data_IF_343500424540
#
_entry.id   IF_343500424540
#
_cell.length_a   1.000
_cell.length_b   1.000
_cell.length_c   1.000
_cell.angle_alpha   90.00
_cell.angle_beta   90.00
_cell.angle_gamma   90.00
#
_symmetry.space_group_name_H-M   'P 1'
#
loop_
_entity.id
_entity.type
_entity.pdbx_description
1 polymer ?
#
# COMPACT_ATOMS: atom_id res chain seq x y z
N UNK A 1 -10.38 -2.43 -35.77
CA UNK A 1 -9.07 -3.56 -36.53
C UNK A 1 -7.19 -2.38 -36.94
N UNK A 2 -8.27 -1.49 -37.43
CA UNK A 2 -7.03 -0.62 -38.01
C UNK A 2 -6.69 0.34 -36.79
N UNK A 3 -7.24 1.01 -36.19
CA UNK A 3 -6.69 1.68 -34.87
C UNK A 3 -6.10 0.97 -34.45
N UNK A 4 -6.26 0.05 -33.93
CA UNK A 4 -5.31 -0.51 -32.80
C UNK A 4 -3.86 -0.94 -33.75
N UNK A 5 -3.80 -1.43 -34.73
CA UNK A 5 -2.56 -1.00 -35.39
C UNK A 5 -1.71 -0.04 -36.00
N UNK A 6 -2.81 1.13 -35.82
CA UNK A 6 -1.85 2.32 -35.29
C UNK A 6 -1.37 2.70 -34.53
N UNK A 7 -2.01 2.23 -33.42
CA UNK A 7 -1.75 2.70 -32.14
C UNK A 7 -0.06 1.77 -32.01
N UNK A 8 -0.26 0.71 -32.63
CA UNK A 8 1.14 -0.18 -32.43
C UNK A 8 2.48 0.32 -33.17
N UNK A 9 2.01 0.92 -34.44
CA UNK A 9 3.00 1.55 -35.57
C UNK A 9 3.35 2.70 -34.81
N UNK A 10 2.66 3.37 -34.44
CA UNK A 10 2.89 4.86 -33.49
C UNK A 10 3.94 4.50 -32.43
N UNK A 11 3.64 3.81 -31.38
CA UNK A 11 4.45 3.34 -30.68
C UNK A 11 5.46 2.69 -30.80
N UNK A 12 5.76 2.06 -32.27
CA UNK A 12 7.23 1.23 -32.77
C UNK A 12 7.99 2.05 -32.83
N UNK A 13 7.56 3.20 -33.93
CA UNK A 13 8.23 4.50 -34.41
C UNK A 13 8.47 5.84 -33.82
N UNK A 14 8.14 5.55 -32.58
CA UNK A 14 8.61 6.51 -30.68
C UNK A 14 9.71 5.70 -30.34
N UNK A 15 9.83 4.43 -30.71
CA UNK A 15 11.16 3.64 -29.67
C UNK A 15 12.51 3.76 -30.50
N UNK A 16 12.66 4.43 -31.47
CA UNK A 16 13.42 4.16 -32.05
C UNK A 16 14.44 5.68 -32.45
N UNK A 17 14.04 6.60 -31.71
CA UNK A 17 14.80 7.97 -31.87
C UNK A 17 15.34 8.25 -30.11
N UNK A 18 16.84 8.38 -30.22
CA UNK A 18 17.04 9.03 -29.00
C UNK A 18 16.97 10.38 -28.53
N UNK A 19 15.95 10.90 -28.19
CA UNK A 19 15.53 12.08 -27.57
C UNK A 19 15.70 12.92 -26.17
N UNK A 20 16.34 13.31 -25.62
CA UNK A 20 16.14 14.01 -23.85
C UNK A 20 14.95 14.05 -23.18
N UNK A 21 14.70 13.25 -22.11
CA UNK A 21 13.46 13.13 -21.67
C UNK A 21 12.65 13.86 -20.66
N UNK A 22 13.04 15.45 -20.90
CA UNK A 22 12.11 16.58 -20.73
C UNK A 22 10.55 16.80 -21.59
N UNK A 23 10.70 16.39 -22.54
CA UNK A 23 9.18 16.60 -23.57
C UNK A 23 8.05 15.63 -23.62
N UNK A 24 8.89 14.15 -22.77
CA UNK A 24 8.08 13.16 -22.89
C UNK A 24 6.95 12.81 -22.02
N UNK A 25 6.77 13.37 -21.01
CA UNK A 25 5.62 13.61 -19.90
C UNK A 25 4.82 14.95 -20.18
N UNK A 26 4.98 15.87 -20.82
CA UNK A 26 3.86 16.94 -21.25
C UNK A 26 3.26 16.88 -22.48
N UNK A 27 4.27 15.64 -23.48
CA UNK A 27 3.53 15.18 -24.75
C UNK A 27 2.86 13.75 -24.15
N UNK A 28 2.90 13.31 -22.85
CA UNK A 28 1.71 12.19 -22.58
C UNK A 28 1.04 12.62 -22.17
N UNK A 29 0.69 13.18 -21.98
CA UNK A 29 -1.12 14.35 -21.05
C UNK A 29 -1.36 14.68 -22.37
N UNK A 30 -0.71 15.40 -23.26
CA UNK A 30 -1.21 15.63 -24.40
C UNK A 30 -2.25 14.94 -25.25
N UNK A 31 -1.10 13.39 -25.58
CA UNK A 31 -1.51 12.47 -26.07
C UNK A 31 -3.12 11.74 -25.48
N UNK A 32 -3.03 11.63 -24.07
CA UNK A 32 -3.78 10.74 -23.39
C UNK A 32 -4.77 11.88 -23.43
N UNK A 33 -5.22 12.74 -23.98
CA UNK A 33 -6.24 14.06 -23.50
C UNK A 33 -6.52 13.88 -25.08
N UNK A 34 -6.30 13.86 -26.06
CA UNK A 34 -6.59 13.54 -27.68
C UNK A 34 -7.51 12.41 -27.90
N UNK A 35 -6.42 11.72 -27.33
CA UNK A 35 -7.29 10.24 -27.28
C UNK A 35 -8.51 10.22 -26.77
N UNK A 36 -8.68 10.90 -25.37
CA UNK A 36 -10.10 10.76 -24.77
C UNK A 36 -10.87 11.45 -25.37
N UNK A 37 -10.73 12.57 -25.97
CA UNK A 37 -11.24 13.70 -26.57
C UNK A 37 -11.98 12.78 -27.76
N UNK A 38 -10.85 12.13 -28.65
CA UNK A 38 -11.65 11.20 -29.82
C UNK A 38 -12.33 9.62 -30.05
N UNK A 39 -12.46 9.09 -28.60
CA UNK A 39 -12.90 8.20 -28.20
C UNK A 39 -15.00 7.91 -28.63
N UNK A 40 -15.48 7.41 -29.20
CA UNK A 40 -16.40 7.14 -29.43
C UNK A 40 -17.40 6.94 -27.89
N UNK A 41 -18.89 7.01 -28.03
CA UNK A 41 -20.00 7.20 -26.98
C UNK A 41 -19.56 6.07 -25.91
N UNK A 42 -19.30 4.89 -26.63
CA UNK A 42 -18.97 3.33 -25.91
C UNK A 42 -18.19 3.16 -25.28
N UNK A 43 -17.14 2.99 -25.76
CA UNK A 43 -15.74 3.42 -25.76
C UNK A 43 -15.28 4.50 -24.44
N UNK A 44 -15.59 5.89 -24.77
CA UNK A 44 -15.65 6.76 -23.30
C UNK A 44 -16.44 6.09 -21.93
N UNK A 45 -17.69 5.19 -22.02
CA UNK A 45 -18.01 5.08 -21.34
C UNK A 45 -16.87 3.95 -20.45
N UNK A 46 -16.09 2.62 -21.06
CA UNK A 46 -15.67 1.91 -20.80
C UNK A 46 -14.03 2.40 -20.07
N UNK A 47 -13.34 3.02 -21.16
CA UNK A 47 -12.55 3.57 -20.39
C UNK A 47 -11.85 5.28 -20.11
N UNK A 48 -12.77 5.77 -20.20
CA UNK A 48 -13.23 7.24 -19.91
C UNK A 48 -12.34 7.65 -18.90
N UNK A 49 -13.49 6.99 -17.48
CA UNK A 49 -12.97 7.16 -16.29
C UNK A 49 -11.43 6.69 -16.02
N UNK A 50 -10.95 5.76 -16.20
CA UNK A 50 -9.56 4.99 -15.90
C UNK A 50 -8.47 6.80 -16.55
N UNK A 51 -9.09 6.80 -17.86
CA UNK A 51 -8.08 7.29 -18.80
C UNK A 51 -8.06 9.51 -18.08
N UNK A 52 -9.20 9.20 -17.77
CA UNK A 52 -9.17 10.60 -17.10
C UNK A 52 -8.45 10.87 -15.69
N UNK A 53 -8.50 9.80 -14.86
CA UNK A 53 -7.69 9.22 -13.55
C UNK A 53 -6.18 9.30 -13.63
N UNK A 54 -5.95 8.60 -14.86
CA UNK A 54 -4.68 8.55 -15.70
C UNK A 54 -4.14 10.37 -15.86
N UNK A 55 -4.58 10.92 -16.63
CA UNK A 55 -4.21 12.45 -17.32
C UNK A 55 -4.24 13.20 -15.58
N UNK A 56 -5.27 13.30 -14.85
CA UNK A 56 -5.13 13.97 -13.77
C UNK A 56 -4.04 13.55 -12.86
N UNK A 57 -4.08 12.41 -12.76
CA UNK A 57 -2.49 11.74 -12.15
C UNK A 57 -1.30 12.53 -12.92
N UNK A 58 -1.29 12.36 -14.15
CA UNK A 58 -0.19 12.65 -14.83
C UNK A 58 -0.03 14.44 -14.67
N UNK A 59 -1.02 15.48 -14.64
CA UNK A 59 -1.06 17.04 -14.51
C UNK A 59 -0.45 16.66 -13.28
N UNK A 60 -0.55 16.16 -11.81
CA UNK A 60 -0.05 16.31 -10.99
C UNK A 60 1.62 16.24 -10.86
N UNK A 61 2.22 15.57 -11.64
CA UNK A 61 3.26 15.72 -11.90
C UNK A 61 4.46 16.36 -12.80
N UNK A 62 3.82 17.42 -13.23
CA UNK A 62 4.03 18.09 -14.22
C UNK A 62 4.58 19.46 -13.32
N UNK A 63 6.04 19.03 -12.48
CA UNK A 63 6.29 20.53 -11.85
C UNK A 63 7.88 21.14 -11.98
N UNK A 64 7.82 22.47 -11.96
CA UNK A 64 9.22 23.17 -12.23
C UNK A 64 10.18 22.99 -10.73
N UNK A 65 11.50 22.59 -11.39
CA UNK A 65 12.15 22.15 -10.69
C UNK A 65 13.06 23.11 -9.59
N UNK A 66 13.07 23.40 -8.35
CA UNK A 66 14.55 23.84 -7.81
C UNK A 66 14.11 24.13 -6.60
N UNK A 67 14.05 22.96 -5.55
CA UNK A 67 13.87 23.12 -3.82
C UNK A 67 15.13 22.30 -2.57
N UNK A 68 15.61 22.97 -2.18
CA UNK A 68 16.64 22.54 -0.92
C UNK A 68 15.87 20.93 0.24
N UNK A 69 15.87 19.77 -0.17
CA UNK A 69 15.89 19.02 1.38
C UNK A 69 14.66 19.20 1.94
N UNK A 70 14.94 20.24 2.86
CA UNK A 70 14.14 20.68 3.59
C UNK A 70 13.11 21.28 3.75
N UNK A 71 12.73 21.55 2.19
CA UNK A 71 11.15 21.90 1.96
C UNK A 71 10.57 21.05 1.06
N UNK A 72 11.57 19.84 0.61
CA UNK A 72 11.11 18.80 -0.62
C UNK A 72 10.34 18.02 0.58
N UNK A 73 10.92 17.44 1.96
CA UNK A 73 9.97 17.08 3.16
C UNK A 73 8.39 17.22 3.60
N UNK A 74 8.77 19.01 3.53
CA UNK A 74 7.66 19.72 3.53
C UNK A 74 6.49 19.82 3.04
N UNK A 75 6.96 19.57 1.66
CA UNK A 75 5.87 19.86 0.69
C UNK A 75 5.24 18.66 0.43
N UNK A 76 5.79 17.72 0.29
CA UNK A 76 5.49 16.46 0.31
C UNK A 76 4.65 15.54 1.56
N UNK A 77 4.74 16.23 2.39
CA UNK A 77 4.35 16.44 3.68
C UNK A 77 2.50 17.32 3.38
N UNK A 78 2.38 18.36 2.73
CA UNK A 78 1.69 19.41 2.64
C UNK A 78 0.34 18.56 1.33
N UNK A 79 1.52 17.39 0.54
CA UNK A 79 0.47 16.63 -0.54
C UNK A 79 -0.36 15.34 0.24
N UNK A 80 0.27 14.68 1.24
CA UNK A 80 0.33 13.95 2.19
C UNK A 80 -1.03 13.84 3.16
N UNK A 81 -1.11 15.65 3.68
CA UNK A 81 -2.21 16.38 4.38
C UNK A 81 -3.05 16.79 3.33
N UNK A 82 -3.03 16.83 2.34
CA UNK A 82 -3.99 18.00 1.53
C UNK A 82 -5.42 17.76 2.09
N UNK A 83 -5.91 16.20 2.24
CA UNK A 83 -6.96 16.12 3.13
C UNK A 83 -7.16 15.60 3.99
N UNK A 84 -6.12 15.56 4.74
CA UNK A 84 -6.72 15.22 6.20
C UNK A 84 -6.82 16.13 7.23
N UNK A 85 -7.88 16.00 7.70
CA UNK A 85 -8.48 16.77 9.60
C UNK A 85 -8.46 16.12 10.68
N UNK A 86 -8.27 16.69 11.21
CA UNK A 86 -8.17 16.28 12.86
C UNK A 86 -9.09 15.61 13.03
N UNK A 87 -9.49 14.44 14.04
CA UNK A 87 -11.02 13.61 14.13
C UNK A 87 -10.67 13.52 15.42
N UNK A 88 -11.85 13.27 16.04
CA UNK A 88 -12.02 13.00 17.54
C UNK A 88 -11.79 11.65 17.47
N UNK A 89 -12.14 10.43 16.86
CA UNK A 89 -12.09 9.15 17.21
C UNK A 89 -11.16 8.67 15.81
N UNK A 90 -10.10 8.95 15.93
CA UNK A 90 -9.29 8.45 14.62
C UNK A 90 -9.01 7.34 14.11
N UNK A 91 -9.05 6.78 12.99
CA UNK A 91 -8.80 5.47 12.89
C UNK A 91 -7.49 5.55 11.66
N UNK A 92 -6.71 4.12 12.34
CA UNK A 92 -5.12 4.08 11.50
C UNK A 92 -5.53 2.73 11.08
N UNK A 93 -5.02 2.64 9.43
CA UNK A 93 -5.27 1.22 8.40
C UNK A 93 -3.91 1.64 8.09
N UNK A 94 -3.16 -0.01 8.57
CA UNK A 94 -2.64 -0.65 7.68
C UNK A 94 -2.36 -1.75 6.26
N UNK A 95 -1.73 -1.24 5.69
CA UNK A 95 -2.06 -2.69 4.44
C UNK A 95 -0.43 -3.19 4.48
N UNK A 96 -0.24 -3.75 4.69
CA UNK A 96 0.62 -5.25 4.36
C UNK A 96 0.74 -5.78 3.50
N UNK A 97 2.05 -6.04 2.92
CA UNK A 97 2.06 -7.73 1.61
C UNK A 97 3.10 -7.21 0.90
N UNK A 98 3.93 -8.21 1.08
CA UNK A 98 4.64 -8.66 -0.19
C UNK A 98 5.13 -7.32 -1.31
N UNK A 99 5.99 -7.35 -1.76
CA UNK A 99 6.44 -6.61 -2.80
C UNK A 99 5.59 -7.14 -4.22
N UNK A 100 4.68 -5.83 -4.56
CA UNK A 100 3.91 -6.41 -6.10
C UNK A 100 3.04 -7.43 -5.46
N UNK A 101 2.56 -7.78 -4.48
CA UNK A 101 1.30 -8.70 -4.11
C UNK A 101 -0.11 -8.09 -4.49
N UNK A 102 -0.14 -6.81 -4.83
CA UNK A 102 -1.36 -6.39 -5.26
C UNK A 102 -2.10 -5.36 -4.10
N UNK A 103 -1.67 -4.85 -3.41
CA UNK A 103 -2.88 -4.45 -2.58
C UNK A 103 -3.12 -3.18 -2.70
N UNK A 104 -3.10 -2.27 -3.48
CA UNK A 104 -4.06 -1.47 -4.37
C UNK A 104 -5.87 -2.38 -5.04
N UNK A 105 -5.50 -3.51 -5.09
CA UNK A 105 -6.50 -4.28 -5.54
C UNK A 105 -7.74 -4.34 -3.93
N UNK A 106 -7.39 -3.79 -2.82
CA UNK A 106 -7.62 -3.56 -2.01
C UNK A 106 -8.32 -2.26 -1.38
N UNK A 107 -8.22 -1.44 -2.19
CA UNK A 107 -8.69 0.12 -2.10
C UNK A 107 -10.09 0.06 -1.62
N UNK A 108 -11.06 -0.58 -2.41
CA UNK A 108 -12.48 -0.45 -2.63
C UNK A 108 -12.69 -1.17 -0.62
N UNK A 109 -11.82 -2.70 -0.69
CA UNK A 109 -12.14 -3.18 0.67
C UNK A 109 -11.55 -2.54 2.18
N UNK A 110 -10.98 -2.07 2.03
CA UNK A 110 -10.26 -1.04 3.37
C UNK A 110 -10.94 0.40 3.25
N UNK A 111 -11.07 0.95 2.50
CA UNK A 111 -12.35 2.34 2.20
C UNK A 111 -13.78 2.30 2.47
N UNK A 112 -14.04 1.00 2.14
CA UNK A 112 -15.92 0.91 2.08
C UNK A 112 -16.37 0.24 3.85
N UNK A 113 -15.60 -0.19 4.86
CA UNK A 113 -16.13 -0.39 5.96
C UNK A 113 -15.86 0.64 6.60
N UNK A 114 -14.53 1.72 6.60
CA UNK A 114 -14.09 2.38 7.80
C UNK A 114 -15.14 3.87 7.38
N UNK A 115 -15.84 3.46 8.61
CA UNK A 115 -16.85 5.08 9.06
C UNK A 115 -15.86 6.27 9.03
N UNK A 116 -14.78 6.69 8.22
CA UNK A 116 -13.92 8.12 8.32
C UNK A 116 -14.64 8.88 8.35
N UNK A 117 -15.37 9.74 9.52
CA UNK A 117 -16.10 10.74 9.43
C UNK A 117 -15.08 11.81 9.16
N UNK A 118 -13.96 11.86 9.43
CA UNK A 118 -13.06 12.75 8.81
C UNK A 118 -12.16 12.43 7.93
N UNK A 119 -11.27 13.32 7.42
CA UNK A 119 -10.31 13.32 6.08
C UNK A 119 -9.25 12.65 6.60
N UNK A 120 -8.60 12.14 5.55
CA UNK A 120 -7.25 10.88 5.71
C UNK A 120 -5.82 11.13 5.16
N UNK A 121 -5.06 11.42 5.59
CA UNK A 121 -3.52 11.26 5.26
C UNK A 121 -3.18 9.74 4.61
N UNK A 122 -3.13 9.56 3.07
CA UNK A 122 -2.38 8.10 3.12
C UNK A 122 -1.18 8.11 2.80
N UNK A 123 -0.41 7.49 3.52
CA UNK A 123 1.46 7.25 3.43
C UNK A 123 1.84 6.06 3.04
N UNK A 124 2.33 6.55 1.73
CA UNK A 124 2.73 5.38 0.97
C UNK A 124 4.55 5.39 1.10
N UNK A 125 5.55 5.12 1.47
CA UNK A 125 6.83 4.95 0.66
C UNK A 125 7.16 5.09 -0.57
N UNK A 126 6.35 4.10 -1.24
CA UNK A 126 6.71 4.26 -2.70
C UNK A 126 5.97 5.44 -3.46
N UNK A 127 5.19 5.84 -3.25
CA UNK A 127 4.27 6.91 -3.55
C UNK A 127 5.35 8.43 -3.30
N UNK A 128 5.85 8.60 -1.70
CA UNK A 128 6.32 9.36 -1.59
C UNK A 128 7.68 9.52 -2.26
N UNK A 129 8.45 8.40 -2.50
CA UNK A 129 9.21 8.36 -3.31
C UNK A 129 9.58 8.87 -5.27
N UNK A 130 7.51 8.69 -5.49
CA UNK A 130 7.80 9.03 -6.94
C UNK A 130 7.55 10.41 -6.72
N UNK A 131 7.49 11.60 -5.87
CA UNK A 131 7.18 12.78 -5.88
C UNK A 131 8.61 13.04 -5.50
N UNK A 132 9.64 12.98 -5.82
CA UNK A 132 11.04 13.30 -4.82
C UNK A 132 11.49 14.27 -6.27
N UNK A 133 12.63 15.24 -5.87
CA UNK A 133 12.96 15.55 -8.03
C UNK A 133 13.87 14.93 -8.17
N UNK A 134 14.77 14.10 -7.41
CA UNK A 134 15.78 13.16 -7.35
C UNK A 134 15.03 11.78 -7.94
N UNK A 135 14.09 11.10 -7.79
CA UNK A 135 13.13 10.20 -8.80
C UNK A 135 12.95 10.53 -10.01
N UNK A 136 12.96 11.55 -10.20
CA UNK A 136 12.36 12.15 -11.88
C UNK A 136 13.66 11.91 -12.79
N UNK A 137 15.11 12.97 -11.91
CA UNK A 137 15.83 12.51 -12.86
C UNK A 137 16.73 11.67 -12.87
N UNK A 138 16.44 10.40 -12.24
CA UNK A 138 17.26 9.29 -12.13
C UNK A 138 16.37 8.58 -13.04
N UNK A 139 15.18 8.25 -12.94
CA UNK A 139 14.05 7.67 -14.17
C UNK A 139 14.31 8.08 -15.26
N UNK A 140 14.84 9.19 -15.56
CA UNK A 140 14.61 10.50 -16.61
C UNK A 140 16.40 9.62 -17.38
N UNK A 141 17.03 9.18 -16.45
CA UNK A 141 18.51 9.05 -17.08
C UNK A 141 18.19 7.37 -17.32
N UNK A 142 17.89 7.03 -17.24
CA UNK A 142 17.28 5.31 -17.23
C UNK A 142 17.97 4.12 -15.94
N UNK A 143 18.39 5.22 -14.63
CA UNK A 143 19.19 4.49 -13.65
C UNK A 143 17.91 3.25 -12.66
N UNK A 144 18.29 2.14 -13.24
CA UNK A 144 17.70 1.18 -12.55
C UNK A 144 17.41 0.76 -11.22
N UNK A 145 18.91 1.69 -10.47
CA UNK A 145 19.26 2.12 -9.36
C UNK A 145 18.07 2.71 -8.22
N UNK A 146 17.34 3.46 -8.94
CA UNK A 146 16.73 5.03 -8.64
C UNK A 146 15.85 4.48 -6.62
N UNK A 147 15.27 3.14 -7.63
CA UNK A 147 14.37 2.76 -6.08
C UNK A 147 15.69 2.56 -4.97
N UNK A 148 16.08 1.81 -4.87
CA UNK A 148 17.20 1.50 -4.35
C UNK A 148 17.27 2.81 -3.71
N UNK A 149 18.06 3.53 -4.22
CA UNK A 149 18.75 4.55 -3.32
C UNK A 149 18.10 5.64 -2.89
N UNK A 150 16.83 5.78 -3.13
CA UNK A 150 15.90 6.30 -2.73
C UNK A 150 15.07 6.20 -1.84
N UNK A 151 14.87 4.79 -1.21
CA UNK A 151 14.10 4.01 -0.36
C UNK A 151 14.49 4.81 1.03
N UNK A 152 15.37 4.78 1.16
CA UNK A 152 15.72 5.19 2.45
C UNK A 152 15.54 6.39 3.13
N UNK A 153 15.35 7.11 2.06
CA UNK A 153 14.50 8.71 2.07
C UNK A 153 13.45 9.04 2.29
N UNK A 154 12.67 7.79 1.31
CA UNK A 154 11.17 8.03 1.47
C UNK A 154 10.79 7.68 2.62
N UNK A 155 11.72 6.55 3.29
CA UNK A 155 11.03 5.76 4.32
C UNK A 155 11.25 6.93 5.74
N UNK A 156 12.09 7.51 5.82
CA UNK A 156 12.61 9.26 6.51
C UNK A 156 11.12 9.93 6.90
N UNK A 157 10.45 10.05 5.30
CA UNK A 157 9.70 11.11 4.97
C UNK A 157 8.15 10.47 5.49
N UNK A 158 8.58 9.01 5.22
CA UNK A 158 7.09 8.72 5.33
C UNK A 158 6.67 8.19 7.09
N UNK A 159 7.58 7.88 7.68
CA UNK A 159 8.30 8.06 9.20
C UNK A 159 7.48 9.60 9.77
N UNK A 160 8.40 10.31 9.25
CA UNK A 160 8.01 11.65 9.86
C UNK A 160 6.42 11.87 9.61
N UNK A 161 5.88 11.77 8.21
CA UNK A 161 4.53 11.85 8.25
C UNK A 161 3.47 11.50 8.91
N UNK A 162 4.05 9.78 8.71
CA UNK A 162 3.18 8.89 10.17
C UNK A 162 3.17 10.04 11.50
N UNK A 163 4.42 9.96 12.04
CA UNK A 163 4.14 11.10 13.26
C UNK A 163 3.69 12.12 13.66
N UNK A 164 3.74 13.12 12.39
CA UNK A 164 2.97 14.34 12.54
C UNK A 164 1.63 14.24 12.15
N UNK A 165 1.16 13.06 11.67
CA UNK A 165 -0.52 12.36 11.48
C UNK A 165 -1.09 12.14 12.35
N UNK A 166 -0.21 11.12 13.49
CA UNK A 166 -0.79 10.54 14.92
C UNK A 166 -0.27 12.21 15.92
N UNK A 167 0.32 13.05 15.46
CA UNK A 167 0.72 14.15 16.36
C UNK A 167 -0.95 15.01 16.19
N UNK A 168 -1.44 15.05 15.00
CA UNK A 168 -2.61 16.30 14.82
C UNK A 168 -3.88 15.28 14.65
N UNK A 169 -3.90 14.14 14.80
CA UNK A 169 -5.19 13.42 15.30
C UNK A 169 -5.79 12.83 13.87
N UNK A 170 -5.05 13.07 12.83
CA UNK A 170 -5.99 12.60 11.62
C UNK A 170 -5.95 10.72 11.36
N UNK A 171 -7.16 10.82 11.08
CA UNK A 171 -7.20 9.04 10.14
C UNK A 171 -5.94 9.23 8.87
N UNK A 172 -5.35 7.99 9.46
CA UNK A 172 -4.31 7.63 8.50
C UNK A 172 -4.45 6.21 7.91
N UNK A 173 -3.96 6.09 6.30
CA UNK A 173 -3.63 4.75 6.07
C UNK A 173 -2.61 4.74 5.53
N UNK A 174 -1.60 3.66 5.93
CA UNK A 174 -0.19 3.47 6.00
C UNK A 174 0.15 2.37 5.31
N UNK A 175 0.51 2.48 3.85
CA UNK A 175 1.09 1.39 2.91
C UNK A 175 2.31 0.68 3.30
N UNK A 176 2.69 -0.10 3.25
CA UNK A 176 3.35 -1.21 3.00
C UNK A 176 3.67 -2.18 3.04
N UNK A 177 5.51 -2.93 2.85
CA UNK A 177 5.14 -4.50 3.08
C UNK A 177 4.84 -5.25 4.82
N UNK A 178 5.18 -4.30 5.49
CA UNK A 178 5.11 -4.50 7.09
C UNK A 178 6.05 -5.86 7.03
N UNK A 179 7.68 -5.80 6.50
CA UNK A 179 8.50 -6.83 6.68
C UNK A 179 9.01 -6.26 7.89
N UNK A 180 9.27 -4.93 8.01
CA UNK A 180 10.05 -5.10 9.34
C UNK A 180 9.44 -5.42 10.34
N UNK A 181 9.16 -6.25 11.52
CA UNK A 181 8.64 -5.92 12.63
C UNK A 181 8.79 -5.08 13.35
N UNK A 182 10.27 -4.51 13.61
CA UNK A 182 10.02 -3.58 15.05
C UNK A 182 9.39 -2.29 14.11
N UNK A 183 9.75 -1.51 13.21
CA UNK A 183 9.22 -0.89 12.64
C UNK A 183 7.48 -0.58 12.66
N UNK A 184 7.38 -1.91 12.39
CA UNK A 184 5.77 -1.71 11.75
C UNK A 184 5.03 -1.54 13.43
N UNK A 185 5.76 -2.73 14.46
CA UNK A 185 5.69 -2.68 16.15
C UNK A 185 5.70 -1.52 16.80
N UNK A 186 6.72 -0.26 16.24
CA UNK A 186 6.72 1.15 16.29
C UNK A 186 5.71 1.68 15.85
N UNK A 187 4.97 1.54 15.07
CA UNK A 187 3.89 2.39 14.71
C UNK A 187 2.28 2.05 15.01
N UNK A 188 2.34 0.69 15.30
CA UNK A 188 1.02 0.49 15.75
C UNK A 188 1.21 0.75 17.19
N UNK A 189 2.12 0.80 18.01
CA UNK A 189 2.58 1.08 19.61
C UNK A 189 1.96 2.80 19.34
N UNK A 190 2.78 3.46 18.27
CA UNK A 190 2.16 4.78 18.51
C UNK A 190 1.30 5.39 18.38
N UNK A 191 0.06 4.70 17.46
CA UNK A 191 -1.28 4.65 16.98
C UNK A 191 -2.04 4.34 18.00
N UNK A 192 -1.86 3.22 18.58
CA UNK A 192 -2.56 2.52 19.81
C UNK A 192 -2.50 3.42 21.47
N UNK A 193 -0.90 4.36 21.99
CA UNK A 193 -0.99 5.12 22.45
C UNK A 193 -2.08 6.29 22.64
N UNK A 194 -1.93 6.70 21.37
CA UNK A 194 -3.25 7.70 21.28
C UNK A 194 -4.97 7.49 20.86
N UNK A 195 -5.32 6.24 21.45
CA UNK A 195 -6.04 5.67 20.94
C UNK A 195 -7.15 5.10 20.11
N UNK A 196 -6.14 5.11 18.91
CA UNK A 196 -6.90 4.95 17.75
C UNK A 196 -7.42 3.93 17.16
N UNK A 197 -8.22 3.27 16.66
CA UNK A 197 -8.45 2.37 16.09
C UNK A 197 -8.00 1.52 15.29
N UNK A 198 -7.24 0.38 15.26
CA UNK A 198 -6.56 0.39 14.01
C UNK A 198 -6.93 -0.93 13.14
N UNK A 199 -6.82 -1.01 11.92
CA UNK A 199 -7.70 -2.21 11.43
C UNK A 199 -6.20 -2.61 10.40
N UNK A 200 -5.84 -4.14 10.09
CA UNK A 200 -4.94 -4.31 9.50
C UNK A 200 -5.24 -5.03 7.88
N UNK A 201 -5.11 -4.93 7.37
CA UNK A 201 -5.28 -5.87 5.65
C UNK A 201 -4.33 -6.37 5.06
N UNK A 202 -3.93 -7.67 5.16
CA UNK A 202 -3.00 -7.98 4.16
C UNK A 202 -3.22 -8.62 2.66
N UNK A 203 -2.60 -8.54 1.99
CA UNK A 203 -2.34 -8.88 0.45
C UNK A 203 -1.36 -9.58 0.14
N UNK A 204 -1.66 -11.12 -0.15
CA UNK A 204 -1.09 -11.96 -0.51
C UNK A 204 -0.99 -12.63 -2.35
N UNK A 205 0.07 -12.18 -2.50
CA UNK A 205 -0.21 -12.67 -4.18
C UNK A 205 1.15 -13.61 -3.83
N UNK A 206 1.34 -14.91 -4.61
CA UNK A 206 2.24 -16.00 -4.47
C UNK A 206 3.87 -15.44 -5.20
N UNK A 207 4.88 -15.57 -4.67
CA UNK A 207 6.11 -14.85 -4.65
C UNK A 207 6.93 -14.53 -6.04
N UNK A 208 6.40 -15.88 -6.85
CA UNK A 208 7.34 -15.99 -8.14
C UNK A 208 5.93 -14.91 -8.83
N UNK A 209 4.90 -15.00 -8.88
CA UNK A 209 3.72 -13.89 -9.60
C UNK A 209 3.77 -12.27 -9.25
N UNK A 210 4.27 -12.61 -7.95
CA UNK A 210 4.65 -10.82 -7.61
C UNK A 210 6.00 -10.53 -7.95
N UNK A 211 6.70 -11.59 -8.19
CA UNK A 211 8.18 -11.05 -9.46
C UNK A 211 7.86 -10.55 -10.63
N UNK A 212 7.14 -11.36 -11.40
CA UNK A 212 6.32 -10.68 -12.54
C UNK A 212 5.84 -9.62 -12.74
N UNK A 213 4.76 -9.27 -11.78
CA UNK A 213 4.05 -8.00 -11.88
C UNK A 213 5.23 -6.99 -11.74
N UNK A 214 6.20 -7.49 -10.53
CA UNK A 214 6.92 -6.24 -10.30
C UNK A 214 7.81 -5.79 -11.93
N UNK A 215 8.45 -7.15 -12.43
CA UNK A 215 8.89 -6.31 -13.96
C UNK A 215 8.26 -6.16 -15.10
N UNK A 216 7.03 -6.33 -14.73
CA UNK A 216 6.17 -6.00 -15.80
C UNK A 216 6.05 -4.17 -15.84
N UNK A 217 5.20 -3.38 -14.39
CA UNK A 217 5.76 -2.78 -13.61
C UNK A 217 6.90 -1.61 -14.12
N UNK A 218 8.09 -2.58 -13.86
CA UNK A 218 9.37 -1.90 -14.24
C UNK A 218 9.57 -0.86 -15.24
N UNK A 219 9.00 -1.84 -16.45
CA UNK A 219 9.23 -1.31 -17.77
C UNK A 219 7.94 -0.27 -18.07
N UNK A 220 7.30 -0.19 -17.20
CA UNK A 220 6.16 0.87 -17.86
C UNK A 220 6.87 2.36 -16.67
N UNK A 221 7.14 1.90 -15.04
CA UNK A 221 7.43 3.03 -14.06
C UNK A 221 9.36 3.65 -14.26
N UNK A 222 9.79 2.73 -14.89
CA UNK A 222 11.23 2.54 -14.58
C UNK A 222 11.27 2.32 -12.66
N UNK A 223 10.64 1.65 -12.34
CA UNK A 223 10.62 1.19 -10.90
C UNK A 223 11.42 -0.33 -11.13
N UNK A 224 12.40 -0.38 -10.77
CA UNK A 224 13.28 -1.95 -10.72
C UNK A 224 13.13 -2.35 -9.24
N UNK A 225 13.03 -3.42 -9.05
CA UNK A 225 12.90 -4.19 -7.16
C UNK A 225 13.54 -5.35 -7.59
N UNK A 226 14.71 -5.65 -6.94
CA UNK A 226 15.42 -6.94 -7.11
C UNK A 226 14.45 -7.92 -6.61
N UNK A 227 14.74 -9.22 -7.35
CA UNK A 227 14.43 -10.29 -6.72
C UNK A 227 14.59 -10.60 -5.48
N UNK A 228 15.72 -10.60 -5.00
CA UNK A 228 15.76 -10.70 -3.79
C UNK A 228 15.38 -10.02 -2.34
N UNK A 229 15.08 -8.57 -3.12
CA UNK A 229 14.10 -7.89 -2.29
C UNK A 229 12.69 -7.98 -2.02
N UNK A 230 12.02 -8.66 -3.20
CA UNK A 230 10.61 -9.38 -3.49
C UNK A 230 10.60 -10.53 -2.47
N UNK A 231 11.38 -11.31 -2.68
CA UNK A 231 11.65 -12.90 -1.68
C UNK A 231 11.42 -12.29 -0.67
N UNK A 232 12.47 -11.36 0.23
CA UNK A 232 12.55 -11.06 1.57
C UNK A 232 11.56 -10.53 1.94
N UNK A 233 10.88 -9.33 1.66
CA UNK A 233 10.25 -8.97 1.33
C UNK A 233 8.44 -9.71 1.51
N UNK A 234 7.99 -10.77 1.06
CA UNK A 234 7.24 -12.09 1.18
C UNK A 234 7.37 -12.62 2.51
N UNK A 235 8.73 -12.90 2.02
CA UNK A 235 8.84 -14.18 3.04
C UNK A 235 8.79 -13.62 5.13
N UNK A 236 9.45 -12.49 4.68
CA UNK A 236 9.06 -11.64 6.06
C UNK A 236 7.80 -10.97 6.55
N UNK A 237 7.11 -10.74 5.19
CA UNK A 237 5.66 -10.52 5.63
C UNK A 237 5.13 -11.61 6.26
N UNK A 238 4.76 -13.10 5.75
CA UNK A 238 4.87 -14.04 5.50
C UNK A 238 4.85 -14.40 7.75
N UNK A 239 6.03 -14.32 7.58
CA UNK A 239 6.81 -14.68 8.92
C UNK A 239 5.68 -13.61 9.75
N UNK A 240 5.79 -12.52 9.49
CA UNK A 240 5.50 -11.87 10.89
C UNK A 240 4.22 -11.21 11.14
N UNK A 241 2.87 -11.97 9.57
CA UNK A 241 1.62 -11.94 9.80
C UNK A 241 1.03 -12.38 10.95
N UNK A 242 1.10 -13.72 11.71
CA UNK A 242 1.20 -13.70 13.03
C UNK A 242 1.23 -13.77 13.99
N UNK A 243 2.33 -12.73 14.06
CA UNK A 243 2.24 -11.96 15.17
C UNK A 243 1.27 -10.40 14.91
N UNK A 244 1.48 -9.72 13.66
CA UNK A 244 0.19 -8.65 13.64
C UNK A 244 -1.02 -8.82 14.01
N UNK A 245 -1.58 -10.11 13.67
CA UNK A 245 -3.02 -10.90 13.95
C UNK A 245 -3.40 -11.24 15.64
N UNK A 246 -2.51 -11.49 16.15
CA UNK A 246 -2.44 -11.72 17.74
C UNK A 246 -2.69 -10.56 18.38
N UNK A 247 -2.18 -9.02 17.36
CA UNK A 247 -2.42 -7.81 17.99
C UNK A 247 -3.61 -7.21 17.87
N UNK A 248 -3.44 -7.03 16.87
CA UNK A 248 -5.35 -6.38 16.15
C UNK A 248 -5.93 -7.18 16.23
N UNK A 249 -7.36 -7.02 16.87
CA UNK A 249 -8.23 -7.71 16.64
C UNK A 249 -9.09 -8.01 15.36
N UNK A 250 -9.11 -6.29 14.37
CA UNK A 250 -9.57 -6.01 13.71
C UNK A 250 -8.59 -6.32 12.26
N UNK A 251 -8.62 -7.41 11.47
CA UNK A 251 -7.66 -8.25 10.92
C UNK A 251 -8.22 -8.76 9.81
N UNK A 252 -7.85 -9.10 8.55
CA UNK A 252 -7.89 -9.48 7.10
C UNK A 252 -6.57 -10.01 6.23
N UNK A 253 -7.05 -10.85 5.81
CA UNK A 253 -6.01 -11.17 4.74
C UNK A 253 -6.39 -11.67 3.32
N UNK A 254 -5.88 -11.19 2.48
CA UNK A 254 -6.60 -11.40 0.96
C UNK A 254 -5.53 -12.31 0.07
N UNK A 255 -6.19 -12.98 -1.17
CA UNK A 255 -5.59 -14.08 -2.33
C UNK A 255 -5.96 -12.74 -3.17
N UNK A 256 -4.81 -12.00 -3.71
CA UNK A 256 -4.66 -11.59 -5.13
C UNK A 256 -4.14 -11.92 -6.40
N UNK A 257 -3.91 -13.42 -5.49
CA UNK A 257 -3.09 -14.32 -7.15
C UNK A 257 -4.47 -14.00 -8.52
N UNK A 258 -5.79 -14.01 -8.35
CA UNK A 258 -6.21 -13.86 -9.55
C UNK A 258 -7.14 -12.91 -9.46
N UNK A 259 -6.88 -11.78 -10.15
CA UNK A 259 -7.20 -10.10 -10.78
C UNK A 259 -8.36 -10.80 -11.80
N UNK A 260 -9.32 -9.21 -11.43
CA UNK A 260 -9.80 -8.61 -10.43
C UNK A 260 -10.08 -8.51 -9.49
N UNK A 261 -9.98 -10.33 -8.66
CA UNK A 261 -10.62 -10.32 -7.41
C UNK A 261 -9.99 -11.10 -6.42
N UNK A 262 -10.31 -9.95 -5.69
CA UNK A 262 -9.19 -10.16 -4.22
C UNK A 262 -10.30 -11.13 -3.30
N UNK A 263 -9.46 -12.41 -3.28
CA UNK A 263 -10.45 -13.73 -2.12
C UNK A 263 -9.82 -13.31 -0.98
N UNK A 264 -10.89 -13.54 0.01
CA UNK A 264 -10.83 -13.45 1.63
C UNK A 264 -10.35 -14.40 1.92
N UNK A 265 -8.72 -14.58 2.54
CA UNK A 265 -8.40 -16.17 3.07
C UNK A 265 -8.65 -16.04 4.52
N UNK A 266 -8.32 -14.88 4.98
CA UNK A 266 -8.67 -15.09 6.75
C UNK A 266 -9.59 -13.25 6.99
N UNK A 267 -9.96 -13.47 8.48
CA UNK A 267 -10.70 -12.48 8.57
C UNK A 267 -10.89 -12.89 10.63
N UNK A 268 -10.18 -11.67 11.71
CA UNK A 268 -10.53 -11.84 12.99
C UNK A 268 -10.27 -12.82 13.57
N UNK A 269 -9.22 -13.37 13.74
CA UNK A 269 -8.97 -14.77 14.33
C UNK A 269 -9.14 -16.08 13.40
N UNK A 270 -10.39 -15.80 12.40
CA UNK A 270 -10.74 -17.09 11.43
C UNK A 270 -10.19 -17.42 10.30
N UNK A 271 -10.03 -18.57 9.79
CA UNK A 271 -9.46 -19.30 8.38
C UNK A 271 -10.79 -19.74 7.66
N UNK A 272 -10.77 -18.42 6.88
CA UNK A 272 -11.70 -18.63 5.21
C UNK A 272 -11.73 -19.90 4.89
N UNK A 273 -10.59 -19.72 4.20
CA UNK A 273 -10.27 -20.44 3.13
C UNK A 273 -8.84 -21.27 3.93
N UNK A 274 -8.92 -22.30 4.30
CA UNK A 274 -7.53 -23.29 4.70
C UNK A 274 -6.54 -23.76 4.01
N UNK A 275 -6.85 -23.78 2.87
CA UNK A 275 -5.82 -24.14 1.25
C UNK A 275 -5.10 -23.09 1.35
N UNK A 276 -6.00 -21.62 0.61
CA UNK A 276 -4.84 -20.60 0.68
C UNK A 276 -3.90 -19.84 1.40
N UNK A 277 -4.53 -19.92 2.82
CA UNK A 277 -3.99 -19.78 4.00
C UNK A 277 -2.80 -20.50 4.42
N UNK A 278 -2.76 -22.10 4.05
CA UNK A 278 -1.43 -22.63 4.10
C UNK A 278 -0.22 -22.58 3.09
N UNK A 279 -1.04 -22.31 1.97
CA UNK A 279 -0.07 -21.36 1.01
C UNK A 279 0.06 -20.52 1.16
N UNK A 280 -0.20 -19.69 1.54
CA UNK A 280 0.55 -18.56 1.93
C UNK A 280 2.12 -18.52 3.33
N UNK A 281 1.20 -19.04 3.81
CA UNK A 281 2.28 -19.43 5.84
C UNK A 281 3.75 -20.21 4.85
N UNK A 282 3.23 -21.33 3.40
CA UNK A 282 4.33 -21.95 3.32
C UNK A 282 5.66 -21.03 2.97
N UNK A 283 4.88 -19.40 2.11
CA UNK A 283 5.97 -18.65 1.57
C UNK A 283 7.24 -18.16 2.89
N UNK A 284 6.40 -18.35 4.14
CA UNK A 284 7.65 -17.91 4.88
C UNK A 284 9.11 -19.05 4.54
N UNK A 285 8.94 -19.56 3.90
CA UNK A 285 10.73 -20.70 3.74
C UNK A 285 10.71 -20.19 1.92
N UNK A 286 10.10 -19.82 1.08
CA UNK A 286 10.45 -19.50 -0.15
C UNK A 286 12.05 -18.88 -0.36
N UNK A 287 13.07 -19.59 -0.97
CA UNK A 287 14.18 -18.75 -1.32
C UNK A 287 14.40 -18.16 -2.48
N UNK A 288 15.04 -17.57 -2.72
CA UNK A 288 15.66 -17.07 -4.03
C UNK A 288 15.32 -18.20 -5.40
N UNK A 289 16.22 -19.08 -4.56
CA UNK A 289 16.29 -20.25 -5.76
C UNK A 289 15.04 -21.00 -6.11
N UNK A 290 14.01 -21.00 -4.87
CA UNK A 290 13.11 -21.85 -5.28
C UNK A 290 12.36 -20.42 -6.37
N UNK A 291 12.02 -19.49 -5.99
CA UNK A 291 11.37 -18.30 -6.57
C UNK A 291 11.60 -18.42 -8.25
N UNK A 292 13.35 -18.47 -8.43
CA UNK A 292 14.04 -17.97 -9.95
C UNK A 292 13.46 -20.15 -10.61
N UNK A 293 13.31 -21.24 -9.85
CA UNK A 293 12.53 -22.30 -10.62
C UNK A 293 11.18 -22.07 -11.02
N UNK A 294 10.66 -21.22 -10.49
CA UNK A 294 8.74 -21.15 -10.83
C UNK A 294 9.10 -19.61 -11.98
N UNK A 295 9.26 -18.93 -12.32
CA UNK A 295 9.78 -17.97 -13.14
C UNK A 295 9.57 -18.06 -14.65
N UNK A 296 8.84 -17.55 -15.54
CA UNK A 296 9.29 -17.58 -16.85
C UNK A 296 10.84 -17.23 -17.66
N UNK A 297 11.21 -17.69 -18.67
CA UNK A 297 12.15 -17.54 -19.02
C UNK A 297 12.23 -15.85 -19.22
N UNK A 298 11.21 -15.54 -19.68
CA UNK A 298 11.63 -13.51 -19.84
C UNK A 298 11.78 -13.26 -18.61
N UNK A 299 10.99 -13.55 -17.92
CA UNK A 299 11.28 -12.78 -16.30
C UNK A 299 12.28 -13.03 -15.82
N UNK A 300 13.07 -14.12 -15.41
CA UNK A 300 14.26 -14.79 -15.05
C UNK A 300 15.79 -13.81 -15.83
N UNK A 301 15.37 -13.71 -17.32
CA UNK A 301 16.07 -13.19 -17.70
C UNK A 301 16.58 -11.28 -17.55
N UNK A 302 15.25 -11.03 -17.23
CA UNK A 302 15.03 -9.63 -16.74
C UNK A 302 15.93 -9.53 -15.50
N UNK A 303 15.37 -10.22 -14.29
CA UNK A 303 16.06 -10.41 -13.63
C UNK A 303 17.56 -10.20 -13.68
N UNK A 304 18.10 -11.25 -14.37
CA UNK A 304 19.52 -11.52 -14.49
C UNK A 304 20.42 -10.15 -15.77
N UNK A 305 19.63 -9.66 -16.33
CA UNK A 305 20.11 -8.40 -16.70
C UNK A 305 19.63 -7.03 -15.15
N UNK A 306 19.47 -7.06 -14.79
CA UNK A 306 18.75 -6.02 -13.58
C UNK A 306 20.30 -6.07 -12.51
N UNK A 307 20.47 -7.67 -12.26
CA UNK A 307 21.39 -8.02 -10.65
C UNK A 307 22.97 -7.89 -11.45
N UNK A 308 22.94 -7.10 -12.65
CA UNK A 308 24.53 -6.66 -13.13
C UNK A 308 24.53 -5.28 -13.11
N UNK A 309 23.53 -4.69 -12.52
CA UNK A 309 23.66 -2.80 -12.63
C UNK A 309 23.65 -2.29 -11.30
N UNK A 310 22.60 -2.71 -10.31
CA UNK A 310 22.63 -2.10 -8.94
C UNK A 310 22.51 -2.74 -7.93
N UNK A 311 22.56 -4.21 -8.00
CA UNK A 311 22.30 -4.93 -6.37
C UNK A 311 23.08 -6.02 -6.85
N UNK A 312 24.33 -6.43 -5.92
CA UNK A 312 24.60 -6.96 -5.53
C UNK A 312 23.78 -7.98 -4.29
N UNK A 313 23.28 -8.51 -4.63
CA UNK A 313 22.12 -9.36 -3.45
C UNK A 313 23.07 -10.56 -2.76
N UNK A 314 24.63 -9.68 -1.80
CA UNK A 314 24.90 -10.19 -1.30
C UNK A 314 24.34 -10.25 0.33
N UNK A 315 24.04 -11.63 0.59
CA UNK A 315 23.80 -11.98 1.98
C UNK A 315 24.04 -11.14 3.35
N UNK A 316 22.93 -10.23 3.70
CA UNK A 316 22.73 -9.35 4.90
C UNK A 316 23.58 -10.03 6.02
N UNK A 317 24.77 -10.51 6.19
CA UNK A 317 25.54 -10.87 7.41
C UNK A 317 25.32 -10.10 8.45
N UNK A 318 24.07 -10.18 9.03
CA UNK A 318 23.61 -9.14 10.26
C UNK A 318 24.69 -9.60 11.16
N UNK A 319 25.91 -8.23 11.79
CA UNK A 319 26.21 -8.69 12.78
C UNK A 319 25.70 -9.10 13.99
N UNK A 320 25.94 -10.16 13.88
CA UNK A 320 25.11 -11.27 15.18
C UNK A 320 26.10 -11.09 16.23
N UNK A 321 25.52 -9.63 16.94
CA UNK A 321 25.68 -9.04 18.28
C UNK A 321 24.88 -9.60 19.37
N UNK A 322 25.06 -10.49 20.05
CA UNK A 322 24.49 -11.37 21.13
C UNK A 322 23.86 -9.75 21.69
N UNK A 323 22.25 -9.96 21.61
CA UNK A 323 21.56 -9.23 22.66
C UNK A 323 22.02 -9.48 24.35
N UNK A 324 22.71 -8.59 24.95
CA UNK A 324 22.94 -8.60 26.91
C UNK A 324 21.74 -9.15 27.44
N UNK A 325 21.95 -9.98 28.16
CA UNK A 325 20.67 -11.36 28.83
C UNK A 325 19.94 -10.09 29.74
N UNK A 326 18.79 -9.88 29.66
CA UNK A 326 18.20 -8.94 30.98
C UNK A 326 18.62 -9.40 31.96
N UNK A 327 18.54 -7.78 32.20
CA UNK A 327 18.94 -7.85 33.95
C UNK A 327 17.81 -7.85 34.70
N UNK A 328 18.14 -8.61 35.53
CA UNK A 328 16.93 -8.49 37.18
C UNK A 328 17.62 -7.75 37.69
N UNK A 329 15.96 -6.31 37.62
CA UNK A 329 15.57 -5.76 38.63
C UNK A 329 14.26 -6.02 38.08
N UNK A 330 13.65 -6.92 39.23
CA UNK A 330 12.09 -6.70 39.87
C UNK A 330 11.81 -5.95 41.04
N UNK A 331 10.93 -4.89 40.52
CA UNK A 331 10.92 -4.24 41.49
C UNK A 331 9.12 -4.37 41.17
N UNK A 332 7.99 -5.07 41.89
CA UNK A 332 7.16 -4.94 41.81
C UNK A 332 5.87 -4.41 41.66
N UNK A 333 5.35 -4.03 40.56
CA UNK A 333 4.17 -2.85 40.28
C UNK A 333 3.15 -2.65 41.89
N UNK A 334 2.90 -1.94 42.30
CA UNK A 334 1.82 -1.43 43.66
C UNK A 334 0.11 -1.78 43.34
N UNK A 335 -0.04 -2.39 43.80
CA UNK A 335 -1.34 -2.35 43.68
C UNK A 335 -2.77 -1.61 43.34
N UNK A 336 -3.30 -1.34 42.27
CA UNK A 336 -4.28 -0.25 41.85
C UNK A 336 -5.36 -0.17 43.15
N UNK A 337 -5.51 0.72 43.49
CA UNK A 337 -6.05 1.30 45.00
C UNK A 337 -7.58 1.38 44.34
N UNK A 338 -8.49 -0.29 44.61
CA UNK A 338 -9.81 -0.02 44.94
C UNK A 338 -10.97 1.22 45.04
N UNK A 339 -11.17 1.99 44.38
CA UNK A 339 -11.76 2.94 44.96
C UNK A 339 -13.57 2.51 45.20
N UNK A 340 -13.68 2.89 46.44
CA UNK A 340 -15.13 2.38 47.01
C UNK A 340 -16.28 2.98 46.27
N UNK A 341 -17.39 2.10 45.65
CA UNK A 341 -19.04 2.80 45.02
C UNK A 341 -19.35 3.10 46.70
N UNK A 342 -19.54 4.07 46.91
CA UNK A 342 -20.74 4.49 48.23
C UNK A 342 -22.30 4.31 47.42
N UNK A 343 -22.95 3.42 48.28
CA UNK A 343 -24.24 3.14 47.97
C UNK A 343 -25.35 4.11 48.66
N UNK A 344 -26.30 4.80 47.46
CA UNK A 344 -27.43 4.34 47.91
C UNK A 344 -28.13 5.97 47.07
N UNK A 345 -29.87 6.36 46.69
CA UNK A 345 -30.67 5.29 46.23
C UNK A 345 -31.49 5.79 45.51
N UNK A 346 -31.81 4.95 44.61
CA UNK A 346 -33.25 5.02 43.75
C UNK A 346 -33.88 6.39 43.44
N UNK A 347 -34.29 6.42 42.69
CA UNK A 347 -35.31 7.34 41.84
C UNK A 347 -35.63 6.06 40.59
N UNK A 348 -36.70 5.24 40.95
CA UNK A 348 -37.16 5.07 39.64
C UNK A 348 -38.39 5.88 38.24
N UNK A 349 -37.54 5.28 37.04
CA UNK A 349 -38.46 5.42 36.12
C UNK A 349 -38.80 4.75 35.28
N UNK A 350 -40.32 4.48 34.88
CA UNK A 350 -41.10 3.88 34.64
C UNK A 350 -41.08 4.23 33.06
N UNK A 351 -40.59 3.25 31.99
CA UNK A 351 -40.49 3.46 30.54
C UNK A 351 -41.70 3.08 29.85
N UNK A 352 -42.43 3.16 29.34
CA UNK A 352 -43.79 3.08 28.86
C UNK A 352 -43.50 2.34 27.41
N UNK A 353 -43.92 1.48 26.68
CA UNK A 353 -43.95 1.48 25.14
C UNK A 353 -45.01 2.44 24.73
N UNK A 354 -44.32 3.06 23.26
CA UNK A 354 -44.82 3.80 22.53
C UNK A 354 -44.82 3.28 20.96
N UNK A 355 -46.07 2.74 20.94
CA UNK A 355 -46.22 1.83 19.25
C UNK A 355 -46.72 3.12 18.64
N UNK A 356 -46.07 2.70 17.53
CA UNK A 356 -46.42 3.34 15.83
C UNK A 356 -45.62 2.96 14.97
N UNK A 357 -46.01 2.00 14.02
CA UNK A 357 -46.75 2.25 13.20
C UNK A 357 -46.58 3.21 11.80
N UNK A 358 -46.17 2.53 10.71
CA UNK A 358 -46.43 3.54 9.49
C UNK A 358 -45.24 2.77 8.59
N UNK A 359 -45.86 1.58 7.83
CA UNK A 359 -46.41 1.44 6.40
C UNK A 359 -45.02 2.06 5.70
N UNK A 360 -44.59 0.40 5.11
CA UNK A 360 -45.04 -0.14 3.46
C UNK A 360 -44.44 1.26 2.27
N UNK A 361 -43.24 0.95 1.72
CA UNK A 361 -43.18 0.58 0.10
C UNK A 361 -42.22 -0.16 -0.55
N UNK A 362 -42.76 -1.15 -1.10
CA UNK A 362 -42.15 -2.44 -1.43
C UNK A 362 -41.90 -1.78 -3.11
N UNK A 363 -40.74 -1.94 -3.53
CA UNK A 363 -40.79 -1.22 -4.95
C UNK A 363 -39.85 -2.62 -5.97
N UNK A 364 -40.43 -3.73 -6.23
CA UNK A 364 -39.76 -4.35 -6.96
C UNK A 364 -39.79 -4.23 -8.58
N UNK A 365 -38.69 -3.96 -9.01
CA UNK A 365 -38.12 -3.91 -10.66
C UNK A 365 -37.47 -5.15 -10.64
N UNK A 366 -38.79 -5.87 -11.41
CA UNK A 366 -38.24 -7.63 -12.04
C UNK A 366 -37.61 -7.34 -13.67
N UNK A 367 -36.61 -7.79 -13.86
CA UNK A 367 -35.98 -8.31 -15.19
C UNK A 367 -36.92 -8.65 -16.21
N UNK A 368 -37.07 -8.43 -17.43
CA UNK A 368 -37.77 -8.40 -18.32
C UNK A 368 -36.97 -8.17 -19.76
N UNK A 369 -36.27 -8.93 -20.32
CA UNK A 369 -35.36 -8.48 -21.22
C UNK A 369 -34.69 -8.85 -21.97
#
# INVERSE_FOLDING_TARGET
MYAAFLVLAAAAALMTESFAAVGKELRAVEVYENILENLSPSERGTYGPSLENHINMLKRFVWPHSSPLGNEMEHIKSILFSNATSCAAPVAVFIGGGTASGKSSLDDVWMMPMNMSCGFSYIDPDDIMMEMNAWHGMVNAGDQCAAALLHANASAIAKSAYSDAIANNYNVVYDGTMSNMNGTLERLSMAASKGYRIYFFGAWASTALAAERAIIRANFTGRYVPLCVIVESHMSFSNNFMDYIRLLPENQLYDTNTPPQAVLIYKNSTVVDATRFQQFLAEANDTEKDVEGKLTATTLAAYEALNKECYTCGISQQPTSPLPPPTSSSQPIPPTTTAQISTSPSSAYSLQPVMGIIALAVGLVICVI
#
